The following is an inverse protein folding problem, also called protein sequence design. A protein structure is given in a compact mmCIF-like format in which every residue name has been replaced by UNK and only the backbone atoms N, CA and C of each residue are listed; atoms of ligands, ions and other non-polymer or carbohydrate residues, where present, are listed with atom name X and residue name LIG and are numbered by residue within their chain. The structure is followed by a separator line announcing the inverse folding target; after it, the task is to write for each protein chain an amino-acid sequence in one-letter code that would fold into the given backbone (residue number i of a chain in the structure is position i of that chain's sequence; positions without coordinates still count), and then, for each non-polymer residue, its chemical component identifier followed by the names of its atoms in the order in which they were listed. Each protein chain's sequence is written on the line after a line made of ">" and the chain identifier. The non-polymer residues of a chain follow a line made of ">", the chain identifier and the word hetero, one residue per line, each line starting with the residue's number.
data_IF_005030854265
#
_entry.id   IF_005030854265
#
_cell.length_a   1.000
_cell.length_b   1.000
_cell.length_c   1.000
_cell.angle_alpha   90.00
_cell.angle_beta   90.00
_cell.angle_gamma   90.00
#
_symmetry.space_group_name_H-M   'P 1'
#
loop_
_entity.id
_entity.type
_entity.pdbx_description
1 polymer ?
#
# COMPACT_ATOMS: atom_id res chain seq x y z
N UNK A 1 -18.73 1.82 16.14
CA UNK A 1 -17.52 1.47 15.53
C UNK A 1 -17.41 2.89 15.48
N UNK A 2 -15.86 2.87 15.30
CA UNK A 2 -15.07 4.34 15.16
C UNK A 2 -15.64 4.60 13.61
N UNK A 3 -15.98 6.31 12.62
CA UNK A 3 -16.26 6.37 11.43
C UNK A 3 -14.97 7.23 11.35
N UNK A 4 -14.18 7.09 9.49
CA UNK A 4 -13.03 7.95 9.51
C UNK A 4 -11.97 7.08 9.59
N UNK A 5 -11.81 6.37 10.29
CA UNK A 5 -10.24 6.04 10.66
C UNK A 5 -9.56 5.39 9.51
N UNK A 6 -8.63 5.69 9.45
CA UNK A 6 -7.28 4.82 8.54
C UNK A 6 -6.40 3.77 9.37
N UNK A 7 -5.86 2.95 8.68
CA UNK A 7 -4.54 1.84 9.22
C UNK A 7 -3.17 2.26 8.24
N UNK A 8 -2.27 1.66 8.96
CA UNK A 8 -0.89 1.88 8.43
C UNK A 8 -0.63 -0.32 8.29
N UNK A 9 0.11 -0.30 7.60
CA UNK A 9 1.25 -1.83 7.68
C UNK A 9 1.97 -1.79 6.66
N UNK A 10 2.99 -2.64 6.76
CA UNK A 10 4.03 -2.67 5.87
C UNK A 10 3.43 -3.60 4.63
N UNK A 11 4.40 -4.05 3.75
CA UNK A 11 4.11 -4.80 2.65
C UNK A 11 4.47 -6.25 3.05
N UNK A 12 5.15 -6.67 4.38
CA UNK A 12 4.90 -8.13 4.77
C UNK A 12 3.28 -8.48 5.55
N UNK A 13 2.95 -7.39 5.60
CA UNK A 13 1.46 -7.65 6.33
C UNK A 13 0.10 -8.04 5.95
N UNK A 14 0.58 -8.53 4.41
CA UNK A 14 -0.71 -8.95 4.02
C UNK A 14 -0.88 -9.95 4.28
N UNK A 15 -0.79 -11.12 5.10
CA UNK A 15 -1.22 -12.31 5.31
C UNK A 15 -2.49 -11.62 7.01
N UNK A 16 -1.73 -10.93 7.87
CA UNK A 16 -2.12 -10.21 8.73
C UNK A 16 -3.31 -9.44 8.22
N UNK A 17 -3.30 -8.67 7.37
CA UNK A 17 -4.38 -7.94 6.65
C UNK A 17 -5.66 -8.67 5.98
N UNK A 18 -5.39 -10.11 5.54
CA UNK A 18 -6.05 -11.16 5.24
C UNK A 18 -7.21 -11.65 6.43
N UNK A 19 -6.43 -11.94 7.67
CA UNK A 19 -6.94 -12.40 8.87
C UNK A 19 -7.86 -11.25 9.28
N UNK A 20 -7.59 -10.36 9.38
CA UNK A 20 -8.37 -8.84 10.25
C UNK A 20 -8.86 -8.37 8.80
N UNK A 21 -9.30 -8.74 8.10
CA UNK A 21 -10.24 -8.11 6.71
C UNK A 21 -11.28 -7.60 7.60
N UNK A 22 -12.10 -9.03 8.10
CA UNK A 22 -13.74 -8.94 8.76
C UNK A 22 -14.13 -7.93 9.43
N UNK A 23 -13.11 -7.41 10.61
CA UNK A 23 -13.06 -6.66 11.63
C UNK A 23 -12.86 -5.06 10.78
N UNK A 24 -12.54 -4.91 9.57
CA UNK A 24 -12.31 -3.70 9.43
C UNK A 24 -13.12 -3.07 8.14
N UNK A 25 -13.75 -1.96 7.78
CA UNK A 25 -14.64 -1.28 7.48
C UNK A 25 -14.23 -1.26 5.72
N UNK A 26 -14.99 -1.56 5.14
CA UNK A 26 -15.16 -1.53 3.70
C UNK A 26 -14.71 0.25 3.36
N UNK A 27 -13.43 0.39 2.05
CA UNK A 27 -13.43 1.58 1.92
C UNK A 27 -12.19 2.13 2.90
N UNK A 28 -11.70 1.95 3.58
CA UNK A 28 -11.04 2.14 4.73
C UNK A 28 -9.86 2.27 4.01
N UNK A 29 -8.97 3.60 4.45
CA UNK A 29 -7.65 3.90 3.80
C UNK A 29 -6.45 3.38 4.76
N UNK A 30 -5.38 2.77 3.77
CA UNK A 30 -4.62 1.27 4.11
C UNK A 30 -2.97 2.10 3.78
N UNK A 31 -2.58 3.07 4.85
CA UNK A 31 -1.35 3.18 4.55
C UNK A 31 0.02 1.90 4.38
N UNK A 32 0.37 1.66 2.98
CA UNK A 32 1.82 0.60 2.66
C UNK A 32 3.10 2.06 2.91
N UNK A 33 3.86 1.32 3.84
CA UNK A 33 4.82 1.93 4.58
C UNK A 33 6.27 1.77 3.66
N UNK A 34 7.22 2.38 3.27
CA UNK A 34 7.98 2.27 2.98
C UNK A 34 9.25 2.26 4.02
N UNK A 35 9.69 0.73 4.08
CA UNK A 35 10.83 0.26 4.64
C UNK A 35 12.10 -0.37 4.02
N UNK A 36 13.08 -0.40 4.10
CA UNK A 36 14.30 -0.73 3.70
C UNK A 36 14.02 -2.20 3.65
N UNK A 37 14.89 -2.76 2.45
CA UNK A 37 14.88 -4.09 2.51
C UNK A 37 13.57 -4.88 1.18
N UNK A 38 12.34 -4.04 1.14
CA UNK A 38 11.65 -4.32 0.47
C UNK A 38 11.53 -3.54 -1.12
N UNK A 39 11.08 -4.53 -1.75
CA UNK A 39 11.15 -3.79 -3.47
C UNK A 39 10.26 -3.30 -3.87
N UNK A 40 10.20 -2.75 -5.14
CA UNK A 40 8.84 -1.99 -5.07
C UNK A 40 7.68 -3.14 -5.21
N UNK A 41 7.67 -4.46 -6.10
CA UNK A 41 6.89 -5.20 -5.84
C UNK A 41 6.40 -5.59 -4.96
N UNK A 42 6.83 -5.74 -4.15
CA UNK A 42 6.22 -6.18 -2.75
C UNK A 42 4.99 -5.17 -2.46
N UNK A 43 5.56 -3.84 -2.89
CA UNK A 43 4.76 -3.23 -2.25
C UNK A 43 3.26 -2.68 -3.56
N UNK A 44 3.37 -2.98 -4.28
CA UNK A 44 2.23 -3.08 -5.90
C UNK A 44 1.85 -4.48 -5.16
N UNK A 45 2.00 -5.51 -4.87
CA UNK A 45 1.76 -6.68 -3.96
C UNK A 45 0.71 -6.34 -3.03
N UNK A 46 1.37 -5.56 -1.96
CA UNK A 46 0.56 -5.26 -0.84
C UNK A 46 -0.64 -4.21 -1.54
N UNK A 47 -0.56 -3.33 -2.34
CA UNK A 47 -1.52 -2.39 -2.76
C UNK A 47 -2.85 -3.12 -3.77
N UNK A 48 -2.30 -4.03 -4.65
CA UNK A 48 -3.63 -5.30 -5.01
C UNK A 48 -4.45 -5.86 -4.30
N UNK A 49 -3.61 -6.25 -3.14
CA UNK A 49 -4.19 -6.86 -1.78
C UNK A 49 -5.07 -6.19 -1.04
N UNK A 50 -4.71 -4.90 -0.94
CA UNK A 50 -5.91 -4.00 -0.13
C UNK A 50 -6.90 -3.69 -1.03
N UNK A 51 -6.83 -3.72 -2.56
CA UNK A 51 -7.89 -3.48 -3.19
C UNK A 51 -8.89 -4.88 -3.34
N UNK A 52 -8.35 -6.05 -3.27
CA UNK A 52 -8.97 -7.30 -3.31
C UNK A 52 -9.77 -7.42 -2.28
N UNK A 53 -9.32 -6.78 -1.34
CA UNK A 53 -10.10 -6.94 -0.08
C UNK A 53 -11.44 -5.77 0.31
N UNK A 54 -11.45 -5.19 -0.47
CA UNK A 54 -12.36 -3.75 -0.67
C UNK A 54 -11.88 -2.41 -0.08
N UNK A 55 -10.51 -2.19 0.31
CA UNK A 55 -9.82 -1.14 0.79
C UNK A 55 -9.33 -0.07 -0.27
N UNK A 56 -8.73 0.85 0.14
CA UNK A 56 -8.13 1.81 -0.66
C UNK A 56 -6.85 1.56 -0.51
N UNK A 57 -5.42 1.93 -1.13
CA UNK A 57 -4.51 1.96 -0.75
C UNK A 57 -4.01 3.24 -1.07
N UNK A 58 -2.90 3.28 -0.09
CA UNK A 58 -1.94 4.39 -0.25
C UNK A 58 -0.32 4.37 0.06
N UNK A 59 -0.10 3.72 -1.10
CA UNK A 59 1.30 3.75 -0.81
C UNK A 59 2.24 5.07 -0.41
N UNK A 60 2.79 5.04 0.58
CA UNK A 60 4.22 6.02 0.75
C UNK A 60 5.40 6.04 0.14
N UNK A 61 5.88 7.17 -0.74
CA UNK A 61 6.99 7.51 -1.18
C UNK A 61 8.23 7.80 -0.42
N UNK A 62 9.18 7.19 -0.17
CA UNK A 62 10.38 7.91 0.71
C UNK A 62 11.27 9.14 -0.24
N UNK A 63 10.94 10.06 0.01
CA UNK A 63 11.54 11.10 -1.03
C UNK A 63 13.44 10.77 -0.71
N UNK A 64 13.87 10.43 0.20
CA UNK A 64 15.50 10.22 1.08
C UNK A 64 15.46 8.96 -0.09
N UNK A 65 15.04 8.13 -0.78
CA UNK A 65 15.54 6.91 -1.45
C UNK A 65 14.65 7.34 -3.40
N UNK A 66 14.86 8.26 -3.66
CA UNK A 66 14.39 8.72 -4.95
C UNK A 66 15.21 9.72 -5.00
N UNK A 67 16.39 9.08 -6.16
CA UNK A 67 17.72 9.28 -6.85
C UNK A 67 17.06 10.85 -8.05
N UNK A 68 16.00 10.15 -8.90
CA UNK A 68 16.08 11.31 -10.31
C UNK A 68 13.98 11.30 -10.11
N UNK A 69 13.61 12.42 -10.78
CA UNK A 69 12.49 12.73 -11.27
C UNK A 69 11.89 11.24 -12.37
N UNK A 70 12.75 10.81 -12.99
CA UNK A 70 12.41 9.48 -13.71
C UNK A 70 12.07 8.28 -13.06
N UNK A 71 12.95 8.31 -11.53
CA UNK A 71 12.64 7.10 -10.94
C UNK A 71 11.20 7.41 -10.30
N UNK A 72 11.09 8.63 -9.73
CA UNK A 72 9.56 9.35 -9.70
C UNK A 72 8.63 8.65 -9.98
N UNK A 73 8.82 8.64 -11.66
CA UNK A 73 7.95 8.70 -12.46
C UNK A 73 7.72 7.19 -12.64
N UNK A 74 9.06 6.55 -12.86
CA UNK A 74 8.45 4.84 -13.02
C UNK A 74 7.97 4.74 -11.74
N UNK A 75 7.84 4.72 -10.61
CA UNK A 75 7.25 4.35 -9.50
C UNK A 75 5.83 4.64 -8.98
N UNK A 76 5.30 5.80 -9.59
CA UNK A 76 4.18 6.39 -9.83
C UNK A 76 3.24 6.01 -10.92
N UNK A 77 3.69 5.15 -11.99
CA UNK A 77 3.37 4.49 -13.15
C UNK A 77 3.00 3.34 -12.87
N UNK A 78 3.83 2.65 -12.09
CA UNK A 78 4.20 1.09 -11.88
C UNK A 78 2.90 1.21 -10.77
N UNK A 79 3.16 2.07 -9.80
CA UNK A 79 1.37 2.56 -8.99
C UNK A 79 -0.28 1.86 -9.51
N UNK A 80 0.16 3.15 -10.00
CA UNK A 80 -1.33 3.22 -10.91
C UNK A 80 -1.75 2.25 -12.41
N UNK A 81 -0.18 1.67 -12.70
CA UNK A 81 -0.88 0.98 -13.62
C UNK A 81 -0.93 -1.21 -13.19
N UNK A 82 -0.43 -0.96 -12.12
CA UNK A 82 -0.55 -2.19 -11.71
C UNK A 82 -1.24 -2.73 -10.13
N UNK A 83 -1.38 -1.70 -9.72
CA UNK A 83 -2.27 -1.62 -8.43
C UNK A 83 -3.59 -1.69 -8.88
N UNK A 84 -4.02 -2.51 -9.36
CA UNK A 84 -5.70 -2.80 -9.60
C UNK A 84 -6.83 -4.02 -9.16
#
# INVERSE_FOLDING_TARGET
>A
MMDGYSLEMTAKDRPALDEAAHLIATDTPIAVTFLPGEKMDDRIAAAVRIRELGFEPMPHLSARRIFSEEELATMMNRLVAEAR
#
